data_IF_335800370107
#
_entry.id   IF_335800370107
#
_cell.length_a   1.000
_cell.length_b   1.000
_cell.length_c   1.000
_cell.angle_alpha   90.00
_cell.angle_beta   90.00
_cell.angle_gamma   90.00
#
_symmetry.space_group_name_H-M   'P 1'
#
loop_
_entity.id
_entity.type
_entity.pdbx_description
1 polymer ?
#
# COMPACT_ATOMS: atom_id res chain seq x y z
N UNK A 1 3.61 -4.33 20.41
CA UNK A 1 2.11 -4.73 19.83
C UNK A 1 2.22 -4.19 18.10
N UNK A 2 2.15 -5.20 17.04
CA UNK A 2 2.54 -4.61 15.48
C UNK A 2 0.91 -4.75 14.78
N UNK A 3 0.00 -5.59 15.81
CA UNK A 3 -1.25 -5.10 15.01
C UNK A 3 -2.24 -4.12 14.25
N UNK A 4 -1.94 -3.90 13.55
CA UNK A 4 -2.41 -2.63 12.44
C UNK A 4 -4.01 -3.23 12.19
N UNK A 5 -5.19 -1.47 12.22
CA UNK A 5 -5.85 -2.14 11.58
C UNK A 5 -6.20 -2.30 10.45
N UNK A 6 -5.36 -1.87 9.19
CA UNK A 6 -5.74 -2.31 8.38
C UNK A 6 -5.42 -4.14 8.16
N UNK A 7 -4.97 -4.32 8.88
CA UNK A 7 -5.03 -6.53 8.83
C UNK A 7 -6.19 -7.03 8.53
N UNK A 8 -7.07 -6.60 9.11
CA UNK A 8 -8.06 -6.89 9.59
C UNK A 8 -9.26 -6.29 8.38
N UNK A 9 -8.60 -5.36 7.98
CA UNK A 9 -10.20 -5.02 6.85
C UNK A 9 -10.09 -5.47 5.48
N UNK A 10 -11.18 -6.10 5.41
CA UNK A 10 -11.76 -6.88 3.73
C UNK A 10 -10.93 -6.12 2.01
N UNK A 11 -11.21 -7.09 1.69
CA UNK A 11 -10.48 -6.54 0.25
C UNK A 11 -9.47 -7.27 -0.47
N UNK A 12 -9.57 -6.98 -1.84
CA UNK A 12 -8.31 -7.36 -2.57
C UNK A 12 -6.70 -6.83 -1.79
N UNK A 13 -7.13 -5.92 -2.13
CA UNK A 13 -5.75 -4.45 -1.85
C UNK A 13 -5.25 -4.86 -0.50
N UNK A 14 -6.18 -5.21 0.81
CA UNK A 14 -6.01 -5.48 2.23
C UNK A 14 -5.40 -6.68 2.39
N UNK A 15 -6.02 -7.78 1.44
CA UNK A 15 -4.76 -9.12 1.82
C UNK A 15 -3.78 -8.54 0.93
N UNK A 16 -3.52 -8.36 0.19
CA UNK A 16 -2.18 -8.31 -0.82
C UNK A 16 -1.58 -7.43 0.11
N UNK A 17 -1.90 -6.50 1.01
CA UNK A 17 -0.31 -5.47 1.81
C UNK A 17 -0.08 -6.16 2.99
N UNK A 18 -1.25 -7.65 3.27
CA UNK A 18 -1.10 -8.14 5.15
C UNK A 18 0.02 -9.15 4.04
N UNK A 19 -0.01 -9.59 2.99
CA UNK A 19 0.77 -11.16 2.59
C UNK A 19 2.35 -10.44 1.86
N UNK A 20 2.00 -9.16 1.70
CA UNK A 20 3.42 -8.76 0.99
C UNK A 20 4.60 -8.78 1.63
N UNK A 21 5.54 -9.37 1.34
CA UNK A 21 7.12 -9.25 2.24
C UNK A 21 7.47 -7.41 2.42
N UNK A 22 7.36 -6.91 3.28
CA UNK A 22 7.93 -5.46 2.61
C UNK A 22 8.86 -4.98 3.41
N UNK A 23 9.67 -6.27 3.46
CA UNK A 23 11.18 -6.44 3.86
C UNK A 23 12.00 -6.64 2.36
N UNK A 24 11.55 -6.57 1.60
CA UNK A 24 12.37 -6.34 0.27
C UNK A 24 11.84 -5.66 -0.16
N UNK A 25 11.12 -4.28 0.08
CA UNK A 25 11.20 -2.90 -0.69
C UNK A 25 11.93 -1.95 0.16
N UNK A 26 11.70 -0.37 -0.27
CA UNK A 26 12.23 0.39 0.04
C UNK A 26 11.73 0.80 1.60
N UNK A 27 10.85 0.55 1.92
CA UNK A 27 9.54 0.52 2.97
C UNK A 27 10.09 -0.06 4.06
N UNK A 28 11.11 -1.06 3.72
CA UNK A 28 11.32 -1.92 5.03
C UNK A 28 10.19 -2.51 5.95
N UNK A 29 10.28 -3.53 6.71
CA UNK A 29 8.83 -4.37 7.21
C UNK A 29 8.06 -3.40 7.89
N UNK A 30 6.75 -3.69 7.72
CA UNK A 30 5.60 -2.74 8.08
C UNK A 30 5.61 -2.83 9.57
N UNK A 31 6.91 -3.89 10.47
CA UNK A 31 6.54 -3.34 12.05
C UNK A 31 7.04 -1.78 12.00
N UNK A 32 8.23 -1.82 11.16
CA UNK A 32 8.98 -0.32 12.01
C UNK A 32 8.03 1.12 11.09
N UNK A 33 6.80 0.68 10.26
CA UNK A 33 6.12 2.05 10.00
C UNK A 33 5.81 2.67 10.54
N UNK A 34 5.90 4.04 10.67
CA UNK A 34 5.46 5.01 11.66
C UNK A 34 3.77 5.10 11.71
N UNK A 35 3.41 5.56 12.79
CA UNK A 35 1.99 5.48 13.13
C UNK A 35 1.23 6.17 11.70
N UNK A 36 1.86 7.27 11.35
CA UNK A 36 0.95 8.06 10.18
C UNK A 36 0.56 7.49 9.03
N UNK A 37 1.97 6.78 8.33
CA UNK A 37 1.52 5.56 7.64
C UNK A 37 0.66 4.46 8.11
N UNK A 38 0.56 3.90 9.14
CA UNK A 38 -0.29 2.95 9.37
C UNK A 38 -1.84 3.44 9.00
N UNK A 39 -2.24 4.32 9.86
CA UNK A 39 -3.23 5.01 10.49
C UNK A 39 -3.70 5.65 8.49
N UNK A 40 -3.09 5.97 7.57
CA UNK A 40 -3.51 6.84 6.17
C UNK A 40 -3.53 5.31 5.56
N UNK A 41 -3.17 4.24 5.88
CA UNK A 41 -3.26 3.11 5.21
C UNK A 41 -4.92 2.77 5.36
N UNK A 42 -5.13 2.64 6.68
CA UNK A 42 -6.39 2.18 7.34
C UNK A 42 -7.48 3.33 6.69
N UNK A 43 -7.26 4.49 6.40
CA UNK A 43 -8.21 5.36 5.94
C UNK A 43 -8.31 5.28 4.32
N UNK A 44 -7.65 4.66 3.63
CA UNK A 44 -7.39 4.62 2.18
C UNK A 44 -8.28 3.03 1.99
N UNK A 45 -7.50 1.67 2.58
CA UNK A 45 -8.12 0.89 2.38
C UNK A 45 -10.02 0.92 2.90
N UNK A 46 -10.58 2.15 3.99
CA UNK A 46 -11.93 1.65 3.68
C UNK A 46 -12.24 2.61 3.17
N UNK A 47 -11.84 3.10 2.33
CA UNK A 47 -12.82 4.17 1.27
C UNK A 47 -12.72 3.15 -0.30
N UNK A 48 -14.03 3.84 -0.96
CA UNK A 48 -14.36 3.70 -1.19
C UNK A 48 -14.19 3.98 -2.82
N UNK A 49 -13.37 5.47 -2.70
CA UNK A 49 -12.69 6.32 -3.80
C UNK A 49 -11.22 6.11 -4.57
N UNK A 50 -11.47 6.06 -5.41
CA UNK A 50 -9.69 5.79 -5.41
C UNK A 50 -8.25 6.80 -5.01
N UNK A 51 -7.42 6.02 -3.84
CA UNK A 51 -6.67 6.19 -3.03
C UNK A 51 -5.47 6.05 -3.17
N UNK A 52 -4.34 6.43 -3.50
CA UNK A 52 -3.17 6.33 -3.71
C UNK A 52 -2.14 7.24 -2.28
N UNK A 53 -1.03 5.91 -1.90
CA UNK A 53 -0.14 6.73 -0.73
C UNK A 53 1.40 6.74 -2.12
N UNK A 54 2.07 7.53 -1.61
CA UNK A 54 3.78 7.98 -2.29
C UNK A 54 4.12 7.92 -0.84
N UNK A 55 5.46 6.96 -0.22
CA UNK A 55 5.60 7.02 0.94
C UNK A 55 7.12 7.02 1.20
N UNK A 56 7.83 7.83 1.90
CA UNK A 56 9.63 7.98 1.77
C UNK A 56 9.99 8.35 0.59
N UNK A 57 11.20 8.14 0.91
CA UNK A 57 12.54 9.15 -0.16
C UNK A 57 12.13 8.39 -1.44
N UNK A 58 11.91 7.38 -1.79
CA UNK A 58 11.42 6.35 -2.19
C UNK A 58 10.27 6.90 -3.55
N UNK A 59 9.26 7.36 -2.86
CA UNK A 59 7.84 7.54 -3.22
C UNK A 59 6.84 6.10 -3.08
N UNK A 60 6.97 5.04 -1.83
CA UNK A 60 6.80 3.96 -2.93
C UNK A 60 5.18 3.77 -2.67
N UNK A 61 4.72 3.09 -3.70
CA UNK A 61 3.53 3.12 -4.13
C UNK A 61 2.70 2.13 -3.36
N UNK A 62 1.63 2.69 -2.30
CA UNK A 62 0.11 1.81 -1.81
C UNK A 62 -0.77 2.43 -2.48
N UNK A 63 -1.70 1.24 -3.02
CA UNK A 63 -2.82 1.77 -3.03
C UNK A 63 -4.14 0.89 -2.97
N UNK A 64 -5.50 1.66 -2.97
CA UNK A 64 -6.75 0.82 -2.10
C UNK A 64 -7.16 0.05 -3.60
N UNK A 65 -8.37 -0.55 -3.97
CA UNK A 65 -9.23 -1.43 -4.58
C UNK A 65 -10.19 -0.55 -5.41
N UNK A 66 -10.33 1.12 -5.19
CA UNK A 66 -10.76 1.64 -6.06
C UNK A 66 -9.77 2.23 -6.97
N UNK A 67 -8.43 2.45 -7.03
CA UNK A 67 -7.23 2.45 -7.65
C UNK A 67 -6.90 1.88 -8.93
N UNK A 68 -7.38 0.20 -8.30
CA UNK A 68 -6.54 -0.77 -9.34
C UNK A 68 -7.27 -0.21 -10.91
N UNK A 69 -8.00 0.32 -10.98
CA UNK A 69 -8.55 0.25 -13.02
C UNK A 69 -7.33 1.73 -13.05
N UNK A 70 -7.24 2.80 -12.29
CA UNK A 70 -6.36 3.13 -12.86
C UNK A 70 -4.87 2.60 -13.27
N UNK A 71 -4.24 1.87 -12.27
CA UNK A 71 -3.33 0.92 -13.02
C UNK A 71 -3.23 0.14 -14.14
N UNK A 72 -4.26 -0.08 -14.40
CA UNK A 72 -4.84 -1.26 -15.14
C UNK A 72 -3.72 -2.35 -15.37
N UNK A 73 -2.75 -3.10 -16.26
CA UNK A 73 -2.41 -3.92 -16.02
C UNK A 73 -1.01 -3.58 -15.51
N UNK A 74 -0.60 -2.93 -14.62
CA UNK A 74 0.33 -2.37 -13.32
C UNK A 74 0.03 -2.83 -12.18
N UNK A 75 -1.25 -3.21 -12.19
CA UNK A 75 -1.58 -3.90 -11.02
C UNK A 75 -1.74 -5.63 -11.26
N UNK A 76 -0.94 -6.23 -10.51
CA UNK A 76 -1.14 -5.83 -9.17
C UNK A 76 1.03 -6.02 -8.64
N UNK A 77 1.44 -5.61 -9.86
CA UNK A 77 3.00 -5.25 -9.74
C UNK A 77 3.34 -4.10 -9.31
N UNK A 78 2.95 -3.04 -9.49
CA UNK A 78 2.89 -1.42 -8.87
C UNK A 78 3.12 -1.59 -7.14
N UNK A 79 2.50 -2.30 -6.84
CA UNK A 79 2.20 -2.44 -5.06
C UNK A 79 3.53 -2.75 -4.65
N UNK A 80 4.03 -1.25 -3.75
CA UNK A 80 5.45 -1.91 -2.97
C UNK A 80 6.43 -0.95 -3.79
N UNK A 81 6.63 -0.44 -4.67
CA UNK A 81 7.61 -0.41 -5.78
C UNK A 81 7.67 1.38 -5.90
N UNK A 82 8.62 1.85 -6.25
CA UNK A 82 9.10 3.05 -6.26
C UNK A 82 7.87 4.08 -7.42
N UNK A 83 7.77 4.67 -7.83
CA UNK A 83 6.80 5.58 -8.08
C UNK A 83 7.08 5.64 -9.74
N UNK A 84 8.99 6.07 -10.04
CA UNK A 84 9.67 6.37 -10.88
C UNK A 84 9.73 4.53 -11.45
N UNK A 85 9.26 3.50 -11.02
CA UNK A 85 9.30 2.37 -11.50
C UNK A 85 7.78 2.23 -12.27
N UNK A 86 6.88 2.70 -11.82
CA UNK A 86 5.89 2.63 -11.92
C UNK A 86 4.99 3.40 -13.58
N UNK A 87 5.32 4.20 -13.30
CA UNK A 87 4.99 5.46 -14.60
C UNK A 87 6.20 6.00 -14.99
N UNK A 88 6.23 4.69 -16.15
CA UNK A 88 7.61 5.53 -17.22
C UNK A 88 6.72 5.51 -18.79
#
# INVERSE_FOLDING_TARGET
>A
MTVTAFANLPGEMARRIREMDWSATPLGSSDTWPQSLKLSLTMILASGFPMAIRWGAELVLIYNDAYRPILRDKHPDALGRPLREVWW
#
